data_IF_292036647015
#
_entry.id   IF_292036647015
#
_cell.length_a   1.000
_cell.length_b   1.000
_cell.length_c   1.000
_cell.angle_alpha   90.00
_cell.angle_beta   90.00
_cell.angle_gamma   90.00
#
_symmetry.space_group_name_H-M   'P 1'
#
loop_
_entity.id
_entity.type
_entity.pdbx_description
1 polymer ?
#
# COMPACT_ATOMS: atom_id res chain seq x y z
N UNK A 1 13.62 0.23 12.20
CA UNK A 1 12.79 0.61 12.51
C UNK A 1 12.16 -0.48 12.24
N UNK A 2 10.87 -1.24 13.37
CA UNK A 2 10.05 -2.45 12.77
C UNK A 2 8.77 -1.33 12.03
N UNK A 3 8.26 -2.86 11.02
CA UNK A 3 7.48 -2.28 10.18
C UNK A 3 6.14 -2.37 11.00
N UNK A 4 6.40 -2.92 12.21
CA UNK A 4 5.14 -3.50 13.12
C UNK A 4 5.00 -2.10 13.80
N UNK A 5 5.44 -1.32 14.38
CA UNK A 5 5.63 0.27 14.16
C UNK A 5 4.78 1.29 13.66
N UNK A 6 4.63 0.92 12.43
CA UNK A 6 4.10 1.62 11.09
C UNK A 6 2.43 2.33 11.04
N UNK A 7 2.40 3.28 10.70
CA UNK A 7 1.00 3.52 10.63
C UNK A 7 0.89 3.17 8.55
N UNK A 8 0.03 3.31 8.00
CA UNK A 8 -0.61 2.56 6.77
C UNK A 8 0.22 4.22 5.89
N UNK A 9 0.26 5.40 6.20
CA UNK A 9 0.81 6.56 5.54
C UNK A 9 2.65 6.21 5.45
N UNK A 10 2.89 5.73 6.26
CA UNK A 10 5.03 4.88 6.22
C UNK A 10 4.97 3.78 5.68
N UNK A 11 3.92 3.16 5.95
CA UNK A 11 4.36 1.78 4.68
C UNK A 11 3.82 1.85 3.85
N UNK A 12 2.94 3.25 3.28
CA UNK A 12 2.62 3.31 1.68
C UNK A 12 3.59 4.19 1.54
N UNK A 13 4.30 5.00 1.62
CA UNK A 13 5.11 6.01 1.31
C UNK A 13 6.26 4.55 0.82
N UNK A 14 6.93 3.90 2.27
CA UNK A 14 7.95 2.92 1.54
C UNK A 14 7.75 2.04 0.47
N UNK A 15 6.39 1.65 0.14
CA UNK A 15 6.13 0.40 -1.34
C UNK A 15 6.63 1.43 -2.34
N UNK A 16 5.55 2.94 -2.46
CA UNK A 16 5.48 3.90 -3.18
C UNK A 16 6.95 4.15 -3.91
N UNK A 17 7.91 4.27 -2.62
CA UNK A 17 9.74 4.53 -3.16
C UNK A 17 10.22 3.89 -3.70
N UNK A 18 10.05 1.88 -2.79
CA UNK A 18 10.61 1.36 -3.51
C UNK A 18 9.79 0.79 -4.87
N UNK A 19 9.06 0.86 -5.19
CA UNK A 19 8.51 0.84 -6.26
C UNK A 19 8.56 1.62 -7.69
N UNK A 20 9.29 2.98 -7.31
CA UNK A 20 9.73 3.85 -8.14
C UNK A 20 8.41 4.45 -8.69
N UNK A 21 7.00 4.42 -7.68
CA UNK A 21 5.54 4.91 -8.59
C UNK A 21 5.16 6.06 -7.56
N UNK A 22 4.62 6.75 -8.12
CA UNK A 22 3.80 8.03 -7.45
C UNK A 22 2.28 7.25 -6.89
N UNK A 23 1.44 7.99 -5.93
CA UNK A 23 0.30 7.68 -5.57
C UNK A 23 -0.56 7.89 -7.16
N UNK A 24 -0.69 8.49 -7.78
CA UNK A 24 -1.11 8.51 -9.25
C UNK A 24 -1.46 7.26 -9.60
N UNK A 25 0.46 7.17 -9.82
CA UNK A 25 0.61 5.85 -10.91
C UNK A 25 -0.38 4.68 -10.01
N UNK A 26 0.12 4.29 -9.01
CA UNK A 26 -0.94 3.54 -7.95
C UNK A 26 -1.65 3.32 -8.20
N UNK A 27 -2.78 4.28 -8.19
CA UNK A 27 -4.23 4.34 -8.51
C UNK A 27 -4.42 4.13 -10.05
N UNK A 28 -3.98 4.77 -10.97
CA UNK A 28 -4.45 4.40 -12.51
C UNK A 28 -4.07 2.82 -12.25
N UNK A 29 -3.09 2.25 -11.65
CA UNK A 29 -2.90 0.32 -12.09
C UNK A 29 -4.26 -0.53 -11.35
N UNK A 30 -4.70 0.30 -10.19
CA UNK A 30 -5.82 -0.36 -9.24
C UNK A 30 -6.69 -0.41 -9.95
N UNK A 31 -7.22 0.59 -10.44
CA UNK A 31 -8.25 1.03 -11.73
C UNK A 31 -7.84 0.30 -12.97
N UNK A 32 -7.28 -0.10 -13.57
CA UNK A 32 -7.31 -1.15 -14.82
C UNK A 32 -7.23 -2.57 -14.08
N UNK A 33 -6.67 -2.59 -12.89
CA UNK A 33 -7.02 -4.00 -12.43
C UNK A 33 -8.27 -4.53 -11.78
N UNK A 34 -9.20 -3.66 -10.99
CA UNK A 34 -9.89 -3.66 -10.54
C UNK A 34 -11.27 -3.28 -11.11
N UNK A 35 -11.15 -2.54 -11.94
CA UNK A 35 -12.10 -1.68 -12.93
C UNK A 35 -13.12 -0.69 -11.71
N UNK A 36 -11.99 0.11 -10.41
CA UNK A 36 -12.46 0.67 -9.31
C UNK A 36 -11.87 1.90 -9.48
N UNK A 37 -12.44 2.97 -9.97
CA UNK A 37 -11.80 4.35 -9.66
C UNK A 37 -12.05 5.04 -8.28
N UNK A 38 -10.39 5.54 -7.64
CA UNK A 38 -10.39 5.72 -5.98
C UNK A 38 -10.04 7.02 -6.67
N UNK A 39 -10.90 7.98 -5.82
CA UNK A 39 -10.63 9.54 -6.14
C UNK A 39 -9.00 9.52 -5.28
N UNK A 40 -7.68 10.44 -5.34
CA UNK A 40 -6.60 10.34 -5.30
C UNK A 40 -6.78 11.34 -3.46
N UNK A 41 -7.66 11.93 -3.56
CA UNK A 41 -7.81 12.37 -2.00
C UNK A 41 -8.67 11.77 -1.23
N UNK A 42 -9.50 10.93 -1.63
CA UNK A 42 -10.12 9.80 -0.88
C UNK A 42 -8.89 9.01 -0.22
N UNK A 43 -8.19 7.97 -1.44
CA UNK A 43 -7.13 7.55 -1.01
C UNK A 43 -6.49 8.03 0.23
N UNK A 44 -5.70 9.15 0.09
CA UNK A 44 -4.91 10.14 1.23
C UNK A 44 -5.58 10.01 2.30
N UNK A 45 -7.00 10.34 2.78
CA UNK A 45 -7.83 10.51 3.30
C UNK A 45 -7.59 8.86 4.15
N UNK A 46 -7.80 7.97 3.65
CA UNK A 46 -7.92 6.68 3.84
C UNK A 46 -6.48 6.21 4.67
N UNK A 47 -5.32 6.33 3.98
CA UNK A 47 -4.45 6.49 4.22
C UNK A 47 -3.96 7.01 5.39
N UNK A 48 -4.16 8.19 5.96
CA UNK A 48 -4.09 9.20 6.85
C UNK A 48 -4.69 8.94 8.13
N UNK A 49 -5.69 8.32 7.59
CA UNK A 49 -6.75 7.89 8.96
C UNK A 49 -6.64 6.88 9.51
N UNK A 50 -5.50 5.79 9.34
CA UNK A 50 -5.23 4.54 8.97
C UNK A 50 -6.04 3.45 9.02
N UNK A 51 -6.79 3.54 7.85
CA UNK A 51 -7.93 3.38 7.43
C UNK A 51 -8.03 2.10 5.93
N UNK A 52 -6.36 1.68 5.76
CA UNK A 52 -6.49 0.81 4.62
C UNK A 52 -6.70 -0.46 4.98
N UNK A 53 -7.27 -1.68 4.74
CA UNK A 53 -7.26 -2.68 4.82
C UNK A 53 -5.94 -3.60 4.72
N UNK A 54 -5.51 -4.74 5.34
CA UNK A 54 -4.52 -5.56 5.01
C UNK A 54 -5.22 -6.53 3.95
N UNK A 55 -6.56 -6.62 3.48
CA UNK A 55 -6.51 -7.28 1.60
C UNK A 55 -6.25 -6.22 0.97
N UNK A 56 -6.91 -4.70 1.52
CA UNK A 56 -6.18 -3.56 0.08
C UNK A 56 -4.62 -3.61 0.20
N UNK A 57 -3.79 -3.58 1.24
CA UNK A 57 -2.47 -3.49 1.02
C UNK A 57 -2.20 -4.74 0.09
N UNK A 58 -2.17 -6.17 0.81
CA UNK A 58 -1.86 -7.38 -0.39
C UNK A 58 -1.95 -6.85 -1.81
N UNK A 59 -3.09 -6.61 -1.65
CA UNK A 59 -3.96 -6.66 -3.47
C UNK A 59 -2.83 -5.51 -3.87
N UNK A 60 -2.57 -4.22 -3.29
CA UNK A 60 -1.53 -3.22 -4.06
C UNK A 60 0.04 -3.91 -4.01
N UNK A 61 0.14 -4.91 -2.69
CA UNK A 61 2.21 -5.53 -2.98
C UNK A 61 1.55 -6.47 -4.08
N UNK A 62 0.74 -6.93 -4.38
CA UNK A 62 0.61 -8.22 -5.54
C UNK A 62 0.67 -7.30 -7.06
N UNK A 63 0.26 -6.45 -7.30
CA UNK A 63 0.27 -5.34 -7.89
C UNK A 63 1.23 -4.90 -8.62
N UNK A 64 2.17 -4.62 -7.65
CA UNK A 64 3.82 -4.23 -7.41
C UNK A 64 4.62 -5.29 -7.71
N UNK A 65 4.37 -6.64 -7.50
CA UNK A 65 5.20 -7.41 -7.59
C UNK A 65 5.84 -7.73 -6.62
N UNK A 66 5.30 -7.31 -5.30
CA UNK A 66 6.43 -7.64 -4.15
C UNK A 66 5.64 -9.02 -3.44
N UNK A 67 6.35 -9.53 -2.94
CA UNK A 67 6.36 -10.72 -2.04
C UNK A 67 5.89 -10.38 -0.15
N UNK A 68 5.11 -10.47 -0.05
CA UNK A 68 4.90 -10.46 1.46
C UNK A 68 5.34 -11.76 2.13
N UNK A 69 6.23 -11.85 3.26
CA UNK A 69 6.21 -12.86 4.21
C UNK A 69 6.19 -12.40 5.19
N UNK A 70 6.04 -13.08 6.44
CA UNK A 70 5.97 -12.84 7.46
C UNK A 70 6.95 -13.69 8.26
N UNK A 71 7.35 -12.86 9.35
CA UNK A 71 9.01 -14.30 9.51
C UNK A 71 8.61 -14.17 11.18
N UNK A 72 9.16 -15.26 11.55
CA UNK A 72 8.87 -15.34 13.12
C UNK A 72 10.52 -14.85 13.80
N UNK A 73 10.21 -14.04 14.47
CA UNK A 73 11.69 -13.30 15.40
C UNK A 73 12.12 -14.25 16.01
N UNK A 74 13.32 -14.32 15.82
CA UNK A 74 14.13 -15.42 16.38
C UNK A 74 14.41 -14.85 17.53
N UNK A 75 14.20 -15.48 19.13
CA UNK A 75 13.90 -15.11 20.61
C UNK A 75 15.72 -15.20 20.53
#
# INVERSE_FOLDING_TARGET
MNITDWNNDEIMRLVMAKGHITQKVLLDMLRERNGIEIPQSTFSCKISRNGLKLSEFQQICNILGYDISLQLKKR
#
